data_IF_989266242706
#
_entry.id   IF_989266242706
#
_cell.length_a   1.000
_cell.length_b   1.000
_cell.length_c   1.000
_cell.angle_alpha   90.00
_cell.angle_beta   90.00
_cell.angle_gamma   90.00
#
_symmetry.space_group_name_H-M   'P 1'
#
loop_
_entity.id
_entity.type
_entity.pdbx_description
1 polymer ?
#
# COMPACT_ATOMS: atom_id res chain seq x y z
N UNK A 1 19.40 20.41 25.50
CA UNK A 1 19.08 19.90 24.86
C UNK A 1 18.13 18.27 24.66
N UNK A 2 17.22 18.17 24.25
CA UNK A 2 17.08 16.87 24.03
C UNK A 2 17.24 15.94 22.85
N UNK A 3 18.70 14.93 22.78
CA UNK A 3 19.02 14.45 21.38
C UNK A 3 18.02 13.25 21.16
N UNK A 4 18.20 13.04 19.86
CA UNK A 4 17.40 11.55 19.31
C UNK A 4 18.33 11.32 18.16
N UNK A 5 18.25 9.93 17.73
CA UNK A 5 18.81 9.76 16.48
C UNK A 5 17.58 8.56 15.94
N UNK A 6 17.41 9.36 14.75
CA UNK A 6 16.50 8.42 14.00
C UNK A 6 17.11 7.64 12.75
N UNK A 7 17.09 5.84 12.52
CA UNK A 7 17.49 5.66 11.63
C UNK A 7 16.75 5.05 10.72
N UNK A 8 16.63 5.20 9.40
CA UNK A 8 16.24 5.18 8.12
C UNK A 8 15.37 6.10 7.94
N UNK A 9 16.07 7.02 6.45
CA UNK A 9 15.21 8.43 5.73
C UNK A 9 14.17 7.78 5.48
N UNK A 10 13.38 7.12 5.26
CA UNK A 10 12.19 7.11 4.61
C UNK A 10 11.05 8.12 4.97
N UNK A 11 9.90 8.50 4.79
CA UNK A 11 8.63 8.73 4.65
C UNK A 11 8.57 9.09 6.34
N UNK A 12 8.58 7.95 7.45
CA UNK A 12 8.60 7.69 8.49
C UNK A 12 9.39 8.57 9.38
N UNK A 13 10.87 8.27 9.02
CA UNK A 13 11.84 8.81 9.67
C UNK A 13 11.75 10.42 9.28
N UNK A 14 11.74 10.86 8.29
CA UNK A 14 12.13 12.34 7.84
C UNK A 14 10.80 12.52 8.78
N UNK A 15 9.48 12.17 8.44
CA UNK A 15 8.59 12.80 9.97
C UNK A 15 8.65 12.69 11.18
N UNK A 16 9.15 12.02 11.63
CA UNK A 16 9.99 12.06 13.10
C UNK A 16 10.66 12.99 13.00
N UNK A 17 11.92 12.87 12.33
CA UNK A 17 12.73 13.91 12.71
C UNK A 17 12.39 14.99 12.08
N UNK A 18 11.63 15.72 11.79
CA UNK A 18 10.27 17.26 11.57
C UNK A 18 9.75 17.12 12.55
N UNK A 19 9.00 16.66 13.12
CA UNK A 19 8.08 16.62 14.59
C UNK A 19 8.28 16.23 15.73
N UNK A 20 9.89 16.03 15.78
CA UNK A 20 11.04 16.06 17.03
C UNK A 20 11.81 17.88 17.15
N UNK A 21 11.82 17.92 16.00
CA UNK A 21 12.50 19.05 15.87
C UNK A 21 12.18 20.10 16.14
N UNK A 22 10.52 20.53 15.99
CA UNK A 22 9.32 20.79 16.10
C UNK A 22 8.93 21.36 17.39
N UNK A 23 9.35 20.22 18.37
CA UNK A 23 9.56 19.91 19.84
C UNK A 23 11.21 20.62 20.40
N UNK A 24 12.04 21.28 19.77
CA UNK A 24 13.32 21.92 19.83
C UNK A 24 14.22 20.55 20.41
N UNK A 25 14.13 19.53 19.45
CA UNK A 25 15.12 18.32 19.69
C UNK A 25 16.03 18.32 19.32
N UNK A 26 17.53 17.99 19.51
CA UNK A 26 18.32 17.69 17.91
C UNK A 26 18.12 16.49 17.75
N UNK A 27 18.07 16.68 16.13
CA UNK A 27 17.83 14.83 15.82
C UNK A 27 19.22 14.59 14.78
N UNK A 28 19.64 13.65 14.88
CA UNK A 28 20.47 12.85 13.65
C UNK A 28 19.77 11.62 12.85
N UNK A 29 19.31 12.26 11.86
CA UNK A 29 18.78 11.30 10.87
C UNK A 29 19.91 10.35 10.13
N UNK A 30 19.69 9.39 10.18
CA UNK A 30 21.02 8.39 8.98
C UNK A 30 19.82 7.56 8.25
N UNK A 31 20.40 7.63 7.10
CA UNK A 31 20.37 7.09 5.78
C UNK A 31 21.12 5.77 5.22
N UNK A 32 20.82 4.72 4.90
CA UNK A 32 21.70 4.05 4.52
C UNK A 32 22.24 3.71 3.02
N UNK A 33 21.25 4.10 2.30
CA UNK A 33 21.18 5.10 0.72
C UNK A 33 21.69 6.48 0.56
N UNK A 34 21.69 6.67 -0.55
CA UNK A 34 22.64 8.02 -0.93
C UNK A 34 21.62 9.23 -1.39
N UNK A 35 20.28 9.08 -0.71
CA UNK A 35 19.23 9.99 -1.04
C UNK A 35 18.24 9.68 -0.30
N UNK A 36 17.40 10.11 0.59
CA UNK A 36 15.99 10.56 1.14
C UNK A 36 14.76 9.64 0.73
N UNK A 37 14.23 9.68 1.44
CA UNK A 37 12.52 9.73 0.95
C UNK A 37 12.29 7.89 0.56
N UNK A 38 13.38 6.95 0.68
CA UNK A 38 12.34 5.60 0.88
C UNK A 38 12.36 5.57 -0.77
N UNK A 39 11.33 4.63 -0.27
CA UNK A 39 9.89 4.25 -1.43
C UNK A 39 9.32 5.09 -2.15
N UNK A 40 9.06 6.54 -1.20
CA UNK A 40 8.16 7.53 -2.27
C UNK A 40 9.09 8.49 -2.57
N UNK A 41 10.74 8.52 -2.87
CA UNK A 41 11.18 9.57 -3.16
C UNK A 41 11.00 9.31 -5.15
N UNK A 42 10.92 10.66 -5.68
CA UNK A 42 10.53 10.61 -6.72
C UNK A 42 12.42 10.30 -7.36
N UNK A 43 12.41 9.40 -8.73
CA UNK A 43 13.82 9.38 -9.25
C UNK A 43 13.20 9.82 -10.83
N UNK A 44 14.56 10.16 -11.55
CA UNK A 44 13.94 11.02 -13.07
C UNK A 44 14.55 9.80 -14.08
N UNK A 45 14.76 9.35 -15.08
CA UNK A 45 14.85 8.53 -15.87
C UNK A 45 14.29 9.52 -17.53
N UNK A 46 15.37 9.87 -18.28
CA UNK A 46 14.67 10.59 -19.68
C UNK A 46 14.33 12.14 -19.19
N UNK A 47 14.22 12.43 -18.50
CA UNK A 47 13.78 14.01 -18.18
C UNK A 47 12.05 13.54 -17.37
N UNK A 48 11.49 11.99 -17.46
CA UNK A 48 10.19 12.06 -16.81
C UNK A 48 10.42 11.43 -15.48
N UNK A 49 9.85 12.15 -14.27
CA UNK A 49 9.24 11.68 -12.97
C UNK A 49 9.08 10.18 -12.42
N UNK A 50 9.77 8.84 -12.03
CA UNK A 50 8.88 7.98 -11.71
C UNK A 50 9.25 7.76 -10.27
N UNK A 51 7.97 7.05 -9.90
CA UNK A 51 8.20 6.44 -8.10
C UNK A 51 8.03 4.92 -8.40
N UNK A 52 9.07 3.92 -8.19
CA UNK A 52 9.19 2.14 -7.52
C UNK A 52 8.32 1.93 -6.50
N UNK A 53 7.94 3.16 -5.43
CA UNK A 53 7.43 2.69 -4.10
C UNK A 53 5.99 3.70 -4.17
N UNK A 54 4.81 3.14 -3.36
CA UNK A 54 3.09 3.80 -3.33
C UNK A 54 4.07 5.47 -3.44
N UNK A 55 2.90 6.35 -4.25
CA UNK A 55 3.01 7.42 -4.43
C UNK A 55 1.75 8.07 -4.13
N UNK A 56 0.91 7.54 -3.73
CA UNK A 56 -0.32 8.06 -3.24
C UNK A 56 -0.22 7.78 -1.51
N UNK A 57 -0.98 8.98 -1.24
CA UNK A 57 -1.64 8.71 0.44
C UNK A 57 -3.21 7.92 0.54
N UNK A 58 -3.07 7.16 1.27
CA UNK A 58 -3.73 6.29 1.74
C UNK A 58 -4.11 6.79 3.33
N UNK A 59 -5.25 7.39 3.72
CA UNK A 59 -5.82 7.46 5.13
C UNK A 59 -7.39 7.72 5.87
N UNK A 60 -7.64 6.97 6.10
CA UNK A 60 -9.05 7.33 7.02
C UNK A 60 -9.29 8.68 8.24
N UNK A 61 -7.96 9.07 8.50
CA UNK A 61 -7.28 10.31 9.07
C UNK A 61 -7.66 11.52 8.43
N UNK A 62 -8.60 12.34 8.72
CA UNK A 62 -8.65 13.84 8.59
C UNK A 62 -7.51 14.57 8.38
N UNK A 63 -6.90 14.58 9.60
CA UNK A 63 -6.05 15.56 10.58
C UNK A 63 -4.41 15.09 10.10
N UNK A 64 -4.27 13.31 9.04
CA UNK A 64 -3.37 13.12 8.72
C UNK A 64 -2.98 13.45 7.40
N UNK A 65 -4.27 13.57 6.52
CA UNK A 65 -4.45 14.18 5.19
C UNK A 65 -4.20 15.69 5.06
N UNK A 66 -4.54 16.56 6.35
CA UNK A 66 -4.07 17.62 6.32
C UNK A 66 -3.24 18.39 6.69
N UNK A 67 -2.14 17.29 7.36
CA UNK A 67 -0.47 17.60 8.04
C UNK A 67 -0.15 17.27 6.54
N UNK A 68 -0.34 16.12 5.92
CA UNK A 68 0.73 16.45 4.41
C UNK A 68 0.47 17.37 3.51
N UNK A 69 -0.83 17.76 3.32
CA UNK A 69 -1.35 18.78 2.20
C UNK A 69 -0.99 20.05 2.80
N UNK A 70 -0.68 20.10 3.99
CA UNK A 70 -0.38 21.69 4.27
C UNK A 70 1.47 21.64 3.96
N UNK A 71 1.81 20.95 3.65
CA UNK A 71 3.31 20.87 3.47
C UNK A 71 3.86 20.40 1.65
N UNK A 72 2.79 19.67 1.37
CA UNK A 72 2.99 19.36 -0.03
C UNK A 72 1.26 18.91 -0.86
N UNK A 73 1.19 19.91 -1.30
CA UNK A 73 -0.55 20.20 -2.06
C UNK A 73 -0.46 18.56 -2.59
N UNK A 74 -1.66 18.58 -2.12
CA UNK A 74 -2.36 16.95 -2.37
C UNK A 74 -3.76 16.94 -3.72
N UNK A 75 -3.83 16.13 -4.45
CA UNK A 75 -4.65 15.99 -5.31
C UNK A 75 -6.05 14.82 -4.99
N UNK A 76 -6.89 15.17 -4.11
CA UNK A 76 -7.86 13.92 -4.01
C UNK A 76 -8.31 13.63 -5.39
N UNK A 77 -8.73 12.19 -5.61
CA UNK A 77 -9.08 11.33 -6.64
C UNK A 77 -10.13 10.06 -6.25
N UNK A 78 -10.63 9.71 -6.52
CA UNK A 78 -11.87 8.49 -7.26
C UNK A 78 -11.09 7.25 -7.66
N UNK A 79 -10.39 6.70 -7.02
CA UNK A 79 -9.75 5.26 -7.05
C UNK A 79 -10.53 4.24 -7.60
N UNK A 80 -10.22 3.90 -8.89
CA UNK A 80 -10.82 2.90 -9.61
C UNK A 80 -9.63 1.50 -9.82
N UNK A 81 -9.87 0.31 -9.54
CA UNK A 81 -8.67 -0.91 -10.03
C UNK A 81 -9.92 -1.69 -11.06
N UNK A 82 -8.70 -1.86 -11.93
CA UNK A 82 -9.54 -2.71 -13.05
C UNK A 82 -8.21 -3.92 -12.97
N UNK A 83 -9.14 -5.45 -12.73
CA UNK A 83 -8.20 -6.63 -13.19
C UNK A 83 -8.30 -6.48 -14.93
N UNK A 84 -7.35 -7.16 -15.49
CA UNK A 84 -7.56 -7.31 -17.14
C UNK A 84 -7.80 -8.81 -16.66
N UNK A 85 -8.77 -9.98 -16.73
CA UNK A 85 -8.41 -11.26 -17.29
C UNK A 85 -8.34 -12.04 -18.32
N UNK A 86 -7.40 -12.07 -18.66
CA UNK A 86 -7.10 -12.57 -20.27
C UNK A 86 -7.62 -13.58 -20.77
N UNK A 87 -8.07 -14.97 -20.17
CA UNK A 87 -9.24 -15.69 -20.71
C UNK A 87 -9.99 -15.33 -21.06
N UNK A 88 -10.90 -14.00 -20.59
CA UNK A 88 -12.13 -13.18 -20.87
C UNK A 88 -11.99 -12.50 -22.03
N UNK A 89 -10.42 -12.03 -22.30
CA UNK A 89 -10.26 -10.54 -22.92
C UNK A 89 -11.05 -9.48 -22.56
N UNK A 90 -11.21 -9.66 -20.84
CA UNK A 90 -12.24 -8.39 -20.52
C UNK A 90 -11.52 -7.35 -18.93
N UNK A 91 -11.97 -6.32 -19.16
CA UNK A 91 -11.32 -5.42 -17.37
C UNK A 91 -12.69 -5.94 -16.79
N UNK A 92 -12.33 -6.38 -15.13
CA UNK A 92 -13.17 -6.05 -14.05
C UNK A 92 -12.57 -5.43 -13.02
N UNK A 93 -13.72 -5.33 -12.30
CA UNK A 93 -13.39 -4.47 -10.79
C UNK A 93 -12.61 -5.12 -10.04
N UNK A 94 -11.64 -4.38 -9.43
CA UNK A 94 -11.05 -4.68 -8.08
C UNK A 94 -11.35 -4.20 -6.72
N UNK A 95 -11.80 -4.39 -5.68
CA UNK A 95 -12.10 -5.71 -5.18
C UNK A 95 -13.41 -6.20 -6.49
N UNK A 96 -13.13 -7.50 -6.26
CA UNK A 96 -14.22 -8.38 -7.12
C UNK A 96 -15.57 -7.62 -7.11
N UNK A 97 -16.20 -7.26 -8.06
CA UNK A 97 -17.67 -6.76 -8.05
C UNK A 97 -18.57 -7.42 -8.57
N UNK A 98 -20.12 -7.24 -7.91
CA UNK A 98 -21.00 -8.38 -8.03
C UNK A 98 -21.63 -7.67 -9.33
N UNK A 99 -21.66 -6.47 -9.81
CA UNK A 99 -21.85 -5.96 -11.37
C UNK A 99 -21.48 -6.74 -12.68
N UNK A 100 -20.15 -6.99 -12.13
CA UNK A 100 -19.54 -7.48 -13.43
C UNK A 100 -19.87 -9.22 -13.65
N UNK A 101 -20.17 -9.88 -12.87
CA UNK A 101 -20.67 -11.22 -13.04
C UNK A 101 -21.32 -11.15 -13.64
N UNK A 102 -22.29 -10.11 -14.44
CA UNK A 102 -23.11 -10.54 -15.91
C UNK A 102 -22.74 -10.28 -16.91
N UNK A 103 -21.81 -10.19 -17.18
CA UNK A 103 -20.46 -9.60 -18.36
C UNK A 103 -19.74 -10.93 -18.19
N UNK A 104 -19.29 -12.00 -17.47
CA UNK A 104 -18.70 -12.77 -17.99
C UNK A 104 -19.09 -13.82 -18.42
N UNK A 105 -18.35 -14.43 -19.30
CA UNK A 105 -18.57 -15.85 -20.23
C UNK A 105 -19.07 -16.78 -19.52
N UNK A 106 -18.57 -17.17 -18.27
CA UNK A 106 -18.80 -18.29 -17.70
C UNK A 106 -19.93 -17.96 -16.13
N UNK A 107 -21.02 -16.80 -16.64
CA UNK A 107 -21.42 -15.91 -15.12
C UNK A 107 -22.51 -17.19 -14.63
N UNK A 108 -22.76 -18.37 -15.49
CA UNK A 108 -23.86 -19.04 -14.81
C UNK A 108 -23.17 -20.06 -14.36
N UNK A 109 -22.20 -20.71 -14.34
CA UNK A 109 -21.34 -21.48 -13.39
C UNK A 109 -21.13 -20.38 -11.91
N UNK A 110 -20.38 -19.16 -12.58
CA UNK A 110 -19.38 -18.62 -11.45
C UNK A 110 -20.96 -18.15 -10.29
N UNK A 111 -22.38 -17.95 -10.43
CA UNK A 111 -23.11 -17.87 -9.78
C UNK A 111 -23.66 -19.04 -9.34
N UNK A 112 -23.51 -20.11 -9.75
CA UNK A 112 -24.06 -21.35 -9.13
C UNK A 112 -22.81 -21.83 -8.11
N UNK A 113 -21.42 -21.40 -8.48
CA UNK A 113 -20.40 -21.73 -7.11
C UNK A 113 -20.39 -20.77 -6.53
N UNK A 114 -21.07 -19.60 -6.43
CA UNK A 114 -21.63 -18.27 -5.29
C UNK A 114 -22.80 -18.63 -4.71
N UNK A 115 -23.48 -19.55 -5.01
CA UNK A 115 -24.62 -19.48 -4.17
C UNK A 115 -24.33 -21.00 -3.20
N UNK A 116 -23.24 -21.99 -3.84
CA UNK A 116 -22.82 -23.56 -3.10
C UNK A 116 -21.50 -23.10 -2.65
N UNK A 117 -21.20 -21.72 -2.02
CA UNK A 117 -20.14 -21.51 -1.27
C UNK A 117 -19.76 -22.44 0.18
N UNK A 118 -18.91 -22.86 0.05
CA UNK A 118 -17.75 -23.44 1.16
C UNK A 118 -18.22 -22.91 2.52
N UNK A 119 -18.02 -22.93 3.47
CA UNK A 119 -17.74 -22.71 4.94
C UNK A 119 -15.85 -21.76 5.30
N UNK A 120 -15.73 -20.52 5.01
CA UNK A 120 -14.50 -19.68 4.68
C UNK A 120 -13.72 -19.84 5.96
N UNK A 121 -14.65 -20.15 7.73
CA UNK A 121 -14.45 -20.49 8.95
C UNK A 121 -13.17 -21.62 8.99
N UNK A 122 -14.29 -22.60 7.89
CA UNK A 122 -13.30 -23.84 8.07
C UNK A 122 -11.97 -24.03 6.79
N UNK A 123 -11.93 -23.10 6.64
CA UNK A 123 -10.38 -23.34 5.79
C UNK A 123 -9.24 -23.45 6.43
N UNK A 124 -8.37 -24.07 6.03
CA UNK A 124 -6.96 -24.03 6.46
C UNK A 124 -5.45 -23.52 6.02
N UNK A 125 -6.06 -23.04 4.48
CA UNK A 125 -5.34 -22.11 4.11
C UNK A 125 -5.70 -20.93 3.30
N UNK A 126 -5.03 -20.32 2.65
CA UNK A 126 -5.21 -19.06 1.51
C UNK A 126 -6.06 -19.42 0.58
N UNK A 127 -5.92 -20.75 -0.27
CA UNK A 127 -6.77 -20.98 -1.19
C UNK A 127 -7.88 -21.40 -0.65
N UNK A 128 -8.48 -22.68 -0.29
CA UNK A 128 -9.27 -23.00 0.58
C UNK A 128 -10.37 -21.82 1.20
N UNK A 129 -9.78 -20.51 1.55
CA UNK A 129 -9.98 -19.69 2.44
C UNK A 129 -11.50 -19.11 1.10
N UNK A 130 -10.02 -18.38 -0.04
CA UNK A 130 -11.11 -17.76 -1.38
C UNK A 130 -12.08 -18.77 -1.81
N UNK A 131 -11.42 -20.20 -2.24
CA UNK A 131 -12.43 -20.72 -2.99
C UNK A 131 -13.85 -20.92 -1.53
N UNK A 132 -13.41 -21.09 -0.87
CA UNK A 132 -14.79 -21.28 -0.10
C UNK A 132 -15.65 -19.75 0.18
N UNK A 133 -14.85 -19.10 -0.23
CA UNK A 133 -15.40 -17.05 0.27
C UNK A 133 -16.53 -16.82 -1.27
N UNK A 134 -15.31 -17.48 -2.55
CA UNK A 134 -16.19 -16.84 -3.78
C UNK A 134 -15.84 -17.47 -5.29
N UNK A 135 -15.70 -19.08 -4.66
CA UNK A 135 -15.76 -20.05 -5.61
C UNK A 135 -14.37 -19.88 -6.81
N UNK A 136 -14.49 -21.32 -7.36
CA UNK A 136 -12.85 -21.68 -7.49
C UNK A 136 -12.58 -20.97 -9.12
N UNK A 137 -14.12 -20.69 -9.69
CA UNK A 137 -13.72 -19.69 -11.10
C UNK A 137 -12.96 -18.18 -10.67
N UNK A 138 -13.86 -17.55 -9.88
CA UNK A 138 -13.24 -15.98 -9.55
C UNK A 138 -12.09 -16.15 -8.55
N UNK A 139 -11.79 -16.84 -7.82
CA UNK A 139 -10.57 -17.21 -7.56
C UNK A 139 -9.19 -17.44 -8.14
N UNK A 140 -9.28 -17.89 -9.53
CA UNK A 140 -8.69 -18.55 -10.50
C UNK A 140 -8.52 -17.41 -11.27
N UNK A 141 -9.35 -16.22 -11.41
CA UNK A 141 -9.50 -15.15 -12.59
C UNK A 141 -8.75 -14.16 -11.65
N UNK A 142 -9.07 -13.95 -10.44
CA UNK A 142 -8.54 -12.66 -9.85
C UNK A 142 -7.48 -12.83 -9.08
N UNK A 143 -7.46 -14.10 -8.16
CA UNK A 143 -6.21 -14.28 -7.25
C UNK A 143 -5.01 -15.77 -7.15
N UNK A 144 -5.23 -16.20 -8.12
CA UNK A 144 -4.23 -17.71 -8.03
C UNK A 144 -3.05 -17.09 -8.26
N UNK A 145 -2.97 -17.04 -9.19
CA UNK A 145 -2.02 -15.99 -9.67
C UNK A 145 -1.49 -14.73 -9.41
N UNK A 146 -1.97 -13.69 -9.38
CA UNK A 146 -1.50 -13.26 -8.72
C UNK A 146 -0.80 -12.75 -7.31
N UNK A 147 -1.62 -13.63 -6.36
CA UNK A 147 -1.08 -14.32 -5.04
C UNK A 147 0.82 -14.67 -5.36
N UNK A 148 0.04 -16.15 -6.20
CA UNK A 148 1.28 -16.77 -6.41
C UNK A 148 2.79 -16.06 -7.16
N UNK A 149 2.53 -15.07 -7.43
CA UNK A 149 3.48 -14.12 -8.17
C UNK A 149 4.14 -12.83 -7.20
N UNK A 150 3.32 -12.02 -6.47
CA UNK A 150 3.34 -11.63 -5.47
C UNK A 150 3.87 -12.17 -4.39
N UNK A 151 4.04 -12.73 -3.94
CA UNK A 151 4.93 -13.73 -3.08
C UNK A 151 5.79 -14.47 -3.23
N UNK A 152 6.04 -15.08 -4.55
CA UNK A 152 7.19 -15.50 -5.25
C UNK A 152 7.16 -17.25 -4.48
N UNK A 153 5.74 -17.77 -4.35
CA UNK A 153 5.48 -18.99 -4.17
C UNK A 153 4.85 -19.60 -5.44
N UNK A 154 5.06 -21.41 -5.21
CA UNK A 154 4.50 -21.85 -5.87
C UNK A 154 2.74 -22.87 -5.72
N UNK A 155 2.68 -22.63 -4.92
CA UNK A 155 0.62 -22.99 -4.84
C UNK A 155 0.69 -21.82 -3.34
N UNK A 156 -0.43 -21.57 -3.87
CA UNK A 156 -1.55 -20.52 -2.69
C UNK A 156 -1.82 -21.51 -0.98
N UNK A 157 -1.81 -22.83 -1.06
CA UNK A 157 -1.90 -23.91 0.12
C UNK A 157 -0.68 -23.65 0.94
N UNK A 158 0.46 -23.39 0.75
CA UNK A 158 1.72 -23.60 1.74
C UNK A 158 1.53 -21.69 2.50
N UNK A 159 0.04 -21.11 2.29
CA UNK A 159 -0.47 -20.01 3.19
C UNK A 159 -1.43 -20.44 4.04
N UNK A 160 -0.54 -21.07 5.58
CA UNK A 160 -1.27 -21.81 6.02
C UNK A 160 -1.25 -21.16 7.70
N UNK A 161 -0.46 -20.17 7.86
CA UNK A 161 -0.45 -18.96 9.05
C UNK A 161 -1.00 -17.81 8.90
N UNK A 162 -2.08 -18.15 8.43
CA UNK A 162 -3.23 -16.74 8.08
C UNK A 162 -4.46 -16.80 9.43
N UNK A 163 -4.85 -15.54 9.73
CA UNK A 163 -5.88 -15.38 10.47
C UNK A 163 -6.79 -15.56 9.33
N UNK A 164 -8.13 -16.34 9.31
CA UNK A 164 -8.84 -15.95 8.37
C UNK A 164 -10.36 -15.32 9.05
N UNK A 165 -10.73 -14.77 8.40
CA UNK A 165 -12.46 -13.99 8.91
C UNK A 165 -13.38 -15.32 8.69
N UNK A 166 -14.52 -15.38 9.40
CA UNK A 166 -15.17 -16.80 9.19
C UNK A 166 -16.17 -16.03 8.25
N UNK A 167 -16.50 -14.60 8.08
CA UNK A 167 -17.00 -14.37 7.05
C UNK A 167 -16.93 -14.62 5.32
N UNK A 168 -15.26 -14.88 5.16
CA UNK A 168 -15.09 -14.89 4.31
C UNK A 168 -14.88 -13.56 3.31
N UNK A 169 -14.40 -13.49 2.03
CA UNK A 169 -14.30 -12.36 0.87
C UNK A 169 -15.84 -12.39 0.67
N UNK A 170 -16.01 -11.41 0.65
CA UNK A 170 -17.21 -10.77 -0.12
C UNK A 170 -17.15 -10.05 -1.25
N UNK A 171 -17.90 -10.04 -2.16
CA UNK A 171 -18.23 -9.07 -3.65
C UNK A 171 -18.54 -7.89 -2.98
N UNK A 172 -17.95 -6.92 -3.53
CA UNK A 172 -17.76 -5.50 -3.89
C UNK A 172 -19.62 -5.00 -4.59
N UNK A 173 -19.98 -4.59 -3.88
CA UNK A 173 -21.38 -3.95 -4.48
C UNK A 173 -21.55 -2.26 -4.13
N UNK A 174 -22.70 -1.49 -4.81
CA UNK A 174 -22.77 -0.17 -5.24
C UNK A 174 -21.47 0.01 -6.01
N UNK A 175 -20.39 1.22 -4.92
CA UNK A 175 -19.76 2.21 -5.85
C UNK A 175 -18.72 0.48 -6.48
N UNK A 176 -18.14 1.16 -7.42
CA UNK A 176 -17.04 0.65 -8.30
C UNK A 176 -15.49 1.24 -7.67
N UNK A 177 -15.55 2.51 -6.82
CA UNK A 177 -14.79 3.09 -6.34
C UNK A 177 -14.19 2.55 -5.34
N UNK A 178 -12.53 2.10 -5.11
CA UNK A 178 -11.94 1.68 -3.75
C UNK A 178 -11.86 2.42 -3.13
N UNK A 179 -12.53 1.92 -1.98
CA UNK A 179 -12.82 2.69 -0.30
C UNK A 179 -12.81 4.13 -0.71
N UNK A 180 -14.47 4.37 -1.01
CA UNK A 180 -15.02 5.83 -1.08
C UNK A 180 -14.90 6.30 0.44
N UNK A 181 -14.41 5.87 1.75
CA UNK A 181 -14.73 6.19 2.50
C UNK A 181 -13.72 7.35 3.12
N UNK A 182 -12.26 6.96 2.28
CA UNK A 182 -11.14 7.14 2.97
C UNK A 182 -10.74 8.28 2.17
N UNK A 183 -9.34 9.19 2.19
CA UNK A 183 -8.57 9.99 1.69
C UNK A 183 -8.25 9.28 0.67
N UNK A 184 -7.83 9.24 -0.82
CA UNK A 184 -6.82 8.66 -1.62
C UNK A 184 -6.74 9.98 -2.40
N UNK A 185 -5.13 10.26 -2.38
CA UNK A 185 -4.52 11.53 -2.91
C UNK A 185 -3.42 11.28 -3.87
N UNK A 186 -2.86 12.14 -4.06
CA UNK A 186 -1.69 12.39 -5.03
C UNK A 186 -0.93 13.85 -4.92
N UNK A 187 0.16 13.49 -4.43
CA UNK A 187 1.14 15.09 -4.41
C UNK A 187 0.43 16.11 -5.96
N UNK A 188 0.42 16.91 -5.81
CA UNK A 188 -0.02 17.56 -7.16
C UNK A 188 1.72 18.07 -7.92
N UNK A 189 2.75 17.87 -7.23
CA UNK A 189 3.73 18.51 -8.14
C UNK A 189 4.45 17.45 -8.48
N UNK A 190 5.48 17.42 -9.92
CA UNK A 190 6.10 16.75 -10.82
C UNK A 190 7.04 15.66 -9.38
N UNK A 191 7.30 16.56 -8.44
CA UNK A 191 8.95 15.66 -7.36
C UNK A 191 8.05 15.03 -6.24
N UNK A 192 6.73 14.99 -6.69
CA UNK A 192 6.20 13.88 -5.37
C UNK A 192 6.49 14.54 -4.29
N UNK A 193 6.79 13.42 -3.38
CA UNK A 193 7.14 13.51 -1.54
C UNK A 193 8.40 14.27 -1.53
N UNK A 194 9.33 14.46 -2.49
CA UNK A 194 10.65 15.22 -2.25
C UNK A 194 10.78 16.54 -1.64
N UNK A 195 9.27 17.69 -1.52
CA UNK A 195 9.64 18.79 -1.01
C UNK A 195 9.44 18.44 0.05
N UNK A 196 8.85 17.43 0.55
CA UNK A 196 8.42 17.22 2.70
C UNK A 196 9.23 16.63 2.55
N UNK A 197 10.14 15.59 2.24
CA UNK A 197 11.25 15.09 2.39
C UNK A 197 12.74 15.80 3.00
N UNK A 198 12.84 16.92 1.85
CA UNK A 198 13.89 17.71 1.76
C UNK A 198 13.31 18.96 3.05
N UNK A 199 12.22 19.49 3.27
CA UNK A 199 11.63 20.13 4.30
C UNK A 199 12.25 19.83 5.53
N UNK A 200 11.61 18.39 5.75
CA UNK A 200 12.05 17.14 6.80
C UNK A 200 13.55 17.62 7.34
N UNK A 201 14.06 17.24 6.22
CA UNK A 201 15.83 17.11 6.30
C UNK A 201 16.43 18.74 6.41
N UNK A 202 15.78 19.51 6.33
CA UNK A 202 16.68 20.67 6.84
C UNK A 202 15.82 21.88 7.24
N UNK A 203 15.19 21.03 8.36
CA UNK A 203 14.60 21.62 9.58
C UNK A 203 15.86 22.12 10.30
N UNK A 204 15.84 23.18 11.48
CA UNK A 204 16.97 23.66 11.66
C UNK A 204 17.43 23.09 13.33
N UNK A 205 16.85 22.29 13.71
CA UNK A 205 17.34 21.28 14.66
C UNK A 205 17.54 19.87 14.22
N UNK A 206 17.80 19.45 12.62
CA UNK A 206 18.01 18.12 12.03
C UNK A 206 19.28 17.98 11.14
N UNK A 207 19.85 17.17 11.71
CA UNK A 207 21.01 16.97 11.00
C UNK A 207 21.02 15.74 9.96
N UNK A 208 21.13 15.59 8.79
CA UNK A 208 20.58 14.11 8.23
C UNK A 208 22.26 13.50 7.18
N UNK A 209 22.70 12.35 7.26
CA UNK A 209 23.31 11.85 7.31
C UNK A 209 23.04 10.31 6.14
N UNK A 210 23.71 10.60 4.94
CA UNK A 210 22.69 9.59 3.75
C UNK A 210 24.24 8.97 3.57
N UNK A 211 23.69 7.45 3.40
CA UNK A 211 25.06 6.75 2.60
C UNK A 211 25.86 6.01 4.01
N UNK A 212 25.29 6.26 5.09
CA UNK A 212 25.52 5.75 6.75
C UNK A 212 24.75 4.40 6.64
N UNK A 213 25.35 2.78 7.47
CA UNK A 213 24.95 1.53 7.30
C UNK A 213 24.80 1.64 8.96
N UNK A 214 23.52 1.56 9.65
CA UNK A 214 23.44 1.30 11.08
C UNK A 214 23.29 -0.40 11.28
N UNK A 215 24.82 -0.77 12.07
CA UNK A 215 25.04 -2.25 11.73
C UNK A 215 24.61 -2.85 13.19
N UNK A 216 25.07 -1.64 14.19
CA UNK A 216 25.01 -2.01 15.44
C UNK A 216 24.65 -0.68 16.36
N UNK A 217 24.13 -0.85 17.45
CA UNK A 217 23.70 0.65 18.23
C UNK A 217 23.55 0.19 20.08
N UNK A 218 24.26 0.52 20.71
CA UNK A 218 24.19 0.20 22.18
C UNK A 218 23.46 1.12 22.51
N UNK A 219 22.01 1.11 23.24
CA UNK A 219 20.86 1.72 23.73
C UNK A 219 21.64 1.97 25.09
N UNK A 220 22.98 1.60 25.77
CA UNK A 220 22.91 2.29 26.87
C UNK A 220 24.20 3.25 26.86
N UNK A 221 24.60 3.47 25.84
CA UNK A 221 25.18 4.63 25.10
C UNK A 221 24.33 5.84 24.19
N UNK A 222 24.51 7.23 24.80
CA UNK A 222 24.30 8.57 24.15
C UNK A 222 24.61 8.76 22.59
#
# INVERSE_FOLDING_TARGET
MKKAIVVGGGMTGCTWAHLLSEKGWEVLLLEGDKILGGGCRTMHYGGHPYTFGPRHLFTDKAHIFEYYDKYVPQRRLAHYLLTYVERDQEFYSYPIHHDDIARMPDRDEVQAQLDNRGDPGAAKNFEEYWINSVGEILYDKFVRHYSKKMWQIEENTVLDDFKFDGKGVGLSEGSHEVRPDIFISYPISLGGWDDYVDMCASAENVEARTGVFVSEFDLNKP
#
